data_IF_537134863431
#
_entry.id   IF_537134863431
#
_cell.length_a   1.000
_cell.length_b   1.000
_cell.length_c   1.000
_cell.angle_alpha   90.00
_cell.angle_beta   90.00
_cell.angle_gamma   90.00
#
_symmetry.space_group_name_H-M   'P 1'
#
loop_
_entity.id
_entity.type
_entity.pdbx_description
1 polymer ?
#
# COMPACT_ATOMS: atom_id res chain seq x y z
N UNK A 1 -11.82 -3.18 0.18
CA UNK A 1 -11.21 -3.62 -0.62
C UNK A 1 -10.11 -2.96 -1.51
N UNK A 2 -10.44 -2.07 -2.08
CA UNK A 2 -9.17 -1.14 -2.53
C UNK A 2 -8.85 -0.10 -1.67
N UNK A 3 -7.99 0.67 -1.80
CA UNK A 3 -7.45 1.73 -1.00
C UNK A 3 -7.98 3.12 -2.13
N UNK A 4 -8.26 4.10 -1.59
CA UNK A 4 -7.91 5.49 -2.21
C UNK A 4 -6.15 6.27 -1.71
N UNK A 5 -5.95 6.40 -2.76
CA UNK A 5 -4.76 7.58 -3.46
C UNK A 5 -3.53 6.79 -2.45
N UNK A 6 -3.55 5.25 -2.19
CA UNK A 6 -2.49 4.81 -2.01
C UNK A 6 -2.89 4.45 -0.56
N UNK A 7 -3.51 4.87 -0.03
CA UNK A 7 -3.39 4.87 1.51
C UNK A 7 -3.30 3.65 2.17
N UNK A 8 -2.63 3.18 3.11
CA UNK A 8 -2.11 1.65 3.64
C UNK A 8 -3.49 1.68 4.70
N UNK A 9 -3.58 0.18 4.36
CA UNK A 9 -5.14 0.11 5.04
C UNK A 9 -4.44 -1.69 5.74
N UNK A 10 -3.98 -1.68 7.01
CA UNK A 10 -3.05 -2.92 7.69
C UNK A 10 -4.35 -3.20 8.90
N UNK A 11 -5.25 -2.21 9.41
CA UNK A 11 -6.20 -2.11 10.39
C UNK A 11 -4.94 -2.59 11.66
N UNK A 12 -5.76 -3.87 12.69
CA UNK A 12 -4.95 -4.67 13.55
C UNK A 12 -3.80 -5.73 13.10
N UNK A 13 -3.68 -5.84 11.83
CA UNK A 13 -2.22 -6.99 11.01
C UNK A 13 -1.10 -6.30 11.05
N UNK A 14 -0.70 -7.12 12.96
CA UNK A 14 1.13 -6.19 12.76
C UNK A 14 1.99 -7.53 13.15
N UNK A 15 1.46 -8.82 12.19
CA UNK A 15 1.97 -10.26 12.38
C UNK A 15 3.13 -10.16 11.94
N UNK A 16 3.58 -9.45 11.17
CA UNK A 16 5.11 -9.30 10.50
C UNK A 16 6.12 -9.00 11.85
N UNK A 17 5.53 -7.25 12.70
CA UNK A 17 6.53 -6.91 13.88
C UNK A 17 6.75 -7.76 14.70
N UNK A 18 5.60 -8.52 14.91
CA UNK A 18 5.96 -9.85 15.70
C UNK A 18 7.55 -10.71 15.61
N UNK A 19 6.93 -11.02 14.18
CA UNK A 19 8.27 -12.14 13.69
C UNK A 19 9.58 -11.24 13.70
N UNK A 20 9.22 -9.85 12.96
CA UNK A 20 10.59 -9.04 12.97
C UNK A 20 11.24 -9.04 14.31
N UNK A 21 10.47 -8.57 15.49
CA UNK A 21 10.67 -8.52 17.13
C UNK A 21 11.44 -9.43 17.02
N UNK A 22 11.04 -10.94 17.24
CA UNK A 22 11.53 -12.23 17.63
C UNK A 22 12.62 -12.59 17.26
N UNK A 23 12.51 -12.55 15.77
CA UNK A 23 14.19 -12.86 14.91
C UNK A 23 14.87 -11.69 14.97
N UNK A 24 14.71 -10.19 15.60
CA UNK A 24 15.90 -9.53 15.53
C UNK A 24 16.29 -9.01 14.10
N UNK A 25 15.23 -8.86 13.33
CA UNK A 25 15.33 -8.83 11.66
C UNK A 25 14.89 -7.28 11.72
N UNK A 26 15.75 -6.61 10.72
CA UNK A 26 15.22 -5.53 10.13
C UNK A 26 13.85 -5.42 9.32
N UNK A 27 13.34 -4.38 8.99
CA UNK A 27 12.14 -4.50 7.82
C UNK A 27 12.31 -3.87 7.13
N UNK A 28 12.36 -3.79 5.62
CA UNK A 28 12.77 -2.79 4.63
C UNK A 28 11.38 -2.05 4.33
N UNK A 29 10.98 -1.00 4.14
CA UNK A 29 9.91 0.09 3.77
C UNK A 29 10.13 -0.04 2.50
N UNK A 30 8.60 -0.53 1.49
CA UNK A 30 8.99 -0.30 0.38
C UNK A 30 7.66 0.55 -0.10
N UNK A 31 7.71 1.46 -1.05
CA UNK A 31 6.87 1.89 -1.57
C UNK A 31 6.46 1.53 -3.61
N UNK A 32 5.90 1.11 -4.32
CA UNK A 32 5.63 0.92 -6.13
C UNK A 32 5.14 2.09 -6.16
N UNK A 33 5.92 3.10 -7.11
CA UNK A 33 4.96 3.87 -7.55
C UNK A 33 3.98 3.56 -8.74
N UNK A 34 2.99 3.96 -9.26
CA UNK A 34 1.97 3.66 -10.26
C UNK A 34 1.02 2.14 -9.83
N UNK A 35 1.64 1.39 -8.53
CA UNK A 35 1.03 0.51 -8.79
C UNK A 35 -0.34 0.13 -8.48
N UNK A 36 -1.62 1.12 -8.14
CA UNK A 36 -2.75 0.98 -8.69
C UNK A 36 -3.11 1.76 -9.85
N UNK A 37 -2.18 2.57 -10.71
CA UNK A 37 -2.75 2.71 -12.35
C UNK A 37 -2.31 1.60 -13.26
N UNK A 38 -0.93 0.97 -12.41
CA UNK A 38 -1.14 -0.72 -13.41
C UNK A 38 -2.37 -1.75 -13.12
N UNK A 39 -3.39 -1.11 -12.54
CA UNK A 39 -4.68 -2.12 -12.55
C UNK A 39 -5.65 -1.23 -12.89
N UNK A 40 -6.70 -1.44 -13.62
CA UNK A 40 -7.36 -0.70 -13.92
C UNK A 40 -8.28 -0.89 -13.21
N UNK A 41 -9.22 -0.08 -12.07
CA UNK A 41 -9.59 -0.58 -10.84
C UNK A 41 -11.42 0.26 -11.57
N UNK A 42 -12.40 -0.52 -11.26
CA UNK A 42 -13.63 0.44 -11.61
C UNK A 42 -13.73 1.16 -10.14
N UNK A 43 -13.72 2.31 -10.46
CA UNK A 43 -14.24 3.78 -8.99
C UNK A 43 -14.98 2.96 -8.70
N UNK A 44 -16.31 2.31 -8.71
CA UNK A 44 -17.41 2.28 -7.75
C UNK A 44 -16.86 1.00 -6.65
N UNK A 45 -15.60 0.13 -7.00
CA UNK A 45 -15.05 -0.65 -5.81
C UNK A 45 -14.58 0.48 -5.03
N UNK A 46 -14.06 1.20 -5.23
CA UNK A 46 -13.52 2.30 -4.28
C UNK A 46 -13.92 3.15 -3.62
N UNK A 47 -15.67 3.34 -3.38
CA UNK A 47 -16.79 3.76 -2.82
C UNK A 47 -16.64 3.51 -1.95
N UNK A 48 -16.79 4.14 -0.22
CA UNK A 48 -16.58 4.22 1.09
C UNK A 48 -18.35 3.50 1.00
N UNK A 49 -19.15 3.15 0.40
CA UNK A 49 -20.37 2.26 0.50
C UNK A 49 -20.32 0.70 0.53
N UNK A 50 -19.14 0.73 -0.48
CA UNK A 50 -19.10 -0.77 -1.07
C UNK A 50 -18.26 -1.62 -0.32
N UNK A 51 -16.55 -0.87 0.52
CA UNK A 51 -16.38 -0.75 1.03
C UNK A 51 -16.90 -1.12 2.90
N UNK A 52 -17.47 -0.20 3.45
CA UNK A 52 -18.35 -0.81 4.21
C UNK A 52 -19.08 -2.09 4.36
N UNK A 53 -20.07 -1.88 2.95
CA UNK A 53 -20.43 -3.35 3.33
C UNK A 53 -20.17 -4.24 2.89
N UNK A 54 -18.62 -4.42 1.83
CA UNK A 54 -17.93 -5.76 1.89
C UNK A 54 -17.59 -5.90 3.42
N UNK A 55 -17.30 -4.89 4.25
CA UNK A 55 -16.46 -5.11 5.56
C UNK A 55 -17.49 -5.98 6.75
N UNK A 56 -18.81 -5.54 6.47
CA UNK A 56 -19.71 -6.50 7.07
C UNK A 56 -19.73 -7.42 6.56
N UNK A 57 -20.14 -8.15 5.40
CA UNK A 57 -20.63 -9.59 4.73
C UNK A 57 -19.79 -9.92 4.24
N UNK A 58 -18.08 -9.61 4.48
CA UNK A 58 -16.76 -10.39 3.57
C UNK A 58 -17.44 -10.97 2.63
N UNK A 59 -18.31 -10.50 1.43
CA UNK A 59 -19.04 -11.39 0.36
C UNK A 59 -17.46 -11.34 -0.89
N UNK A 60 -17.44 -12.90 -1.03
CA UNK A 60 -15.84 -12.54 -2.05
C UNK A 60 -16.25 -11.66 -3.70
N UNK A 61 -15.84 -10.88 -3.76
CA UNK A 61 -16.50 -10.44 -5.52
C UNK A 61 -15.25 -10.47 -6.06
N UNK A 62 -14.97 -11.45 -7.43
CA UNK A 62 -14.26 -11.52 -8.45
C UNK A 62 -14.73 -10.75 -9.31
N UNK A 63 -13.83 -9.54 -9.68
CA UNK A 63 -14.23 -8.88 -10.94
C UNK A 63 -12.71 -9.23 -11.99
N UNK A 64 -13.14 -9.28 -13.03
CA UNK A 64 -11.66 -9.29 -14.01
C UNK A 64 -11.20 -8.20 -14.00
N UNK A 65 -10.32 -8.22 -13.59
CA UNK A 65 -8.79 -7.21 -13.55
C UNK A 65 -7.92 -6.54 -14.76
N UNK A 66 -8.40 -5.93 -15.04
CA UNK A 66 -7.47 -5.55 -16.47
C UNK A 66 -5.49 -4.56 -15.87
N UNK A 67 -4.83 -4.89 -16.51
CA UNK A 67 -3.48 -4.62 -15.99
C UNK A 67 -3.06 -3.38 -17.01
N UNK A 68 -2.77 -2.32 -17.21
CA UNK A 68 -2.38 -1.03 -17.85
C UNK A 68 -0.56 -1.13 -17.92
N UNK A 69 0.36 -0.96 -19.01
CA UNK A 69 1.12 -0.89 -19.03
C UNK A 69 2.20 0.58 -18.58
N UNK A 70 1.53 0.50 -17.45
CA UNK A 70 2.14 1.67 -16.66
C UNK A 70 3.97 1.23 -16.61
N UNK A 71 4.55 2.56 -16.42
CA UNK A 71 6.04 2.19 -15.69
C UNK A 71 5.73 2.09 -14.06
N UNK A 72 6.06 1.13 -13.56
CA UNK A 72 6.27 0.95 -11.98
C UNK A 72 7.87 0.84 -11.97
N UNK A 73 8.35 1.96 -10.18
CA UNK A 73 9.13 2.12 -9.65
C UNK A 73 9.55 1.78 -8.31
N UNK A 74 9.75 0.87 -8.09
CA UNK A 74 9.90 0.81 -6.68
C UNK A 74 11.08 1.04 -5.95
N UNK A 75 10.61 2.10 -4.74
CA UNK A 75 11.76 2.53 -3.90
C UNK A 75 11.81 1.82 -2.00
N UNK A 76 12.98 1.51 -2.04
CA UNK A 76 13.78 1.04 -0.74
C UNK A 76 13.90 1.98 0.14
N UNK A 77 12.73 2.14 1.11
CA UNK A 77 13.16 3.08 2.11
C UNK A 77 14.37 2.53 3.21
N UNK A 78 14.99 3.05 4.35
CA UNK A 78 16.03 2.80 5.33
C UNK A 78 15.25 1.58 6.28
N UNK A 79 15.85 -0.07 6.31
CA UNK A 79 16.04 -0.19 7.61
C UNK A 79 15.70 -0.17 8.37
N UNK A 80 14.36 -0.63 9.11
CA UNK A 80 13.77 -0.34 10.82
C UNK A 80 14.17 -1.63 11.42
N UNK A 81 14.93 -1.57 12.63
CA UNK A 81 14.65 -2.40 13.76
C UNK A 81 13.66 -2.06 14.29
N UNK A 82 13.45 -3.10 14.93
CA UNK A 82 12.31 -3.47 16.34
C UNK A 82 13.04 -3.09 17.68
N UNK A 83 12.68 -2.19 18.44
CA UNK A 83 13.37 -2.29 19.55
C UNK A 83 12.54 -2.93 20.64
N UNK A 84 13.55 -3.38 21.51
CA UNK A 84 13.56 -4.48 22.72
C UNK A 84 12.55 -4.13 23.41
N UNK A 85 12.50 -2.82 23.75
CA UNK A 85 11.03 -2.32 24.83
C UNK A 85 9.68 -1.46 23.39
N UNK A 86 9.93 -2.06 22.60
CA UNK A 86 8.70 -1.14 22.17
C UNK A 86 7.41 -2.82 21.53
N UNK A 87 6.75 -2.08 21.51
CA UNK A 87 5.31 -3.40 21.11
C UNK A 87 5.20 -3.10 19.59
N UNK A 88 4.69 -4.56 19.17
CA UNK A 88 5.05 -5.27 17.76
C UNK A 88 4.11 -4.09 16.95
N UNK A 89 2.98 -3.84 17.87
CA UNK A 89 1.75 -2.89 16.83
C UNK A 89 2.38 -1.26 16.94
N UNK A 90 3.70 -0.31 17.83
CA UNK A 90 3.54 0.46 17.45
C UNK A 90 4.91 0.73 16.69
N UNK A 91 5.66 -0.72 16.32
CA UNK A 91 6.42 -0.86 15.74
C UNK A 91 6.18 -0.82 14.31
N UNK A 92 4.62 -1.44 14.04
CA UNK A 92 4.04 -2.01 12.67
C UNK A 92 3.24 -0.57 12.45
N UNK A 93 3.29 0.36 13.03
CA UNK A 93 2.19 1.90 12.73
C UNK A 93 3.71 2.92 12.13
N UNK A 94 5.36 2.30 12.91
CA UNK A 94 6.27 3.43 12.23
C UNK A 94 6.37 2.49 11.10
N UNK A 95 6.39 1.78 10.98
CA UNK A 95 6.59 0.79 9.47
C UNK A 95 5.43 1.28 8.56
N UNK A 96 4.46 1.68 8.75
CA UNK A 96 3.30 1.85 7.66
C UNK A 96 3.87 3.79 7.88
N UNK A 97 4.25 4.32 8.77
CA UNK A 97 4.34 5.73 8.97
C UNK A 97 5.69 5.96 7.38
N UNK A 98 6.62 4.80 7.40
CA UNK A 98 7.75 4.80 6.37
C UNK A 98 7.24 4.75 5.45
N UNK A 99 6.45 3.60 5.04
CA UNK A 99 5.81 3.26 3.95
C UNK A 99 5.01 4.84 2.70
N UNK A 100 4.18 5.57 3.94
CA UNK A 100 3.63 6.20 3.68
C UNK A 100 4.42 7.42 3.30
N UNK A 101 5.31 7.78 4.15
CA UNK A 101 6.07 9.31 4.07
C UNK A 101 7.10 8.78 2.24
N UNK A 102 7.29 7.60 2.34
CA UNK A 102 7.67 7.13 0.63
C UNK A 102 7.12 7.41 -0.18
N UNK A 103 5.87 7.20 -0.11
CA UNK A 103 4.37 7.23 -0.70
C UNK A 103 4.51 8.67 -1.23
N UNK A 104 4.16 9.86 -0.33
CA UNK A 104 4.37 10.66 -0.62
C UNK A 104 5.11 11.93 -0.76
N UNK A 105 6.33 11.32 -1.05
CA UNK A 105 7.97 11.79 -1.70
C UNK A 105 7.81 11.44 -2.93
N UNK A 106 7.28 10.41 -3.28
CA UNK A 106 7.42 9.58 -4.61
C UNK A 106 6.03 9.24 -5.74
N UNK A 107 4.89 9.87 -5.29
CA UNK A 107 3.81 9.20 -6.16
C UNK A 107 2.95 10.67 -5.95
N UNK A 108 3.13 11.11 -7.00
CA UNK A 108 2.10 12.63 -7.73
C UNK A 108 0.53 12.68 -6.87
N UNK A 109 0.14 13.44 -6.23
CA UNK A 109 -0.83 13.68 -5.53
C UNK A 109 -2.16 13.01 -6.60
N UNK A 110 -1.59 14.24 -7.95
CA UNK A 110 -3.28 13.87 -8.92
C UNK A 110 -2.50 13.23 -9.70
N UNK A 111 -2.14 12.05 -9.70
CA UNK A 111 -1.58 10.88 -10.82
C UNK A 111 -3.05 10.65 -11.94
N UNK A 112 -3.20 10.66 -12.87
CA UNK A 112 -4.26 9.87 -13.71
C UNK A 112 -3.26 8.90 -14.55
N UNK A 113 -4.40 7.82 -14.99
CA UNK A 113 -4.09 6.60 -15.44
C UNK A 113 -3.36 7.00 -17.09
N UNK A 114 -3.66 7.99 -17.65
CA UNK A 114 -2.75 8.91 -18.41
C UNK A 114 -1.34 9.27 -18.16
N UNK A 115 -1.74 10.21 -17.19
CA UNK A 115 -0.27 9.94 -16.95
C UNK A 115 0.78 9.61 -16.53
N UNK A 116 0.64 7.85 -15.98
CA UNK A 116 1.03 7.04 -15.58
C UNK A 116 1.48 6.28 -17.01
N UNK A 117 0.92 5.95 -17.83
CA UNK A 117 1.06 6.01 -19.43
C UNK A 117 2.12 6.56 -20.14
N UNK A 118 1.84 7.66 -19.66
CA UNK A 118 2.57 8.72 -20.76
C UNK A 118 4.20 8.67 -19.88
N UNK A 119 4.37 8.72 -19.01
CA UNK A 119 5.98 7.87 -17.91
C UNK A 119 6.44 7.05 -18.49
N UNK A 120 5.62 6.11 -19.45
CA UNK A 120 6.15 4.90 -19.74
C UNK A 120 6.75 5.14 -21.54
N UNK A 121 6.13 5.93 -21.91
CA UNK A 121 6.59 6.57 -23.50
C UNK A 121 7.66 7.39 -23.30
N UNK A 122 7.56 8.36 -22.64
CA UNK A 122 9.08 9.40 -22.19
C UNK A 122 9.52 9.33 -20.87
#
# INVERSE_FOLDING_TARGET
MFSKNYKLVWRSRSGFAKIAKEAGVPVVPMFTRNIQHGLLQLEFLRSETVQRWYDSTRFPIVLPTFYLPVKMTTYLGKPLLCGPDEEPEAFALRCKRAIEDLRDEHQPPEQTYWGALMERLW
#
